data_IF_872493856395
#
_entry.id   IF_872493856395
#
_cell.length_a   1.000
_cell.length_b   1.000
_cell.length_c   1.000
_cell.angle_alpha   90.00
_cell.angle_beta   90.00
_cell.angle_gamma   90.00
#
_symmetry.space_group_name_H-M   'P 1'
#
loop_
_entity.id
_entity.type
_entity.pdbx_description
1 polymer ?
#
# COMPACT_ATOMS: atom_id res chain seq x y z
N UNK A 1 3.64 -59.92 10.62
CA UNK A 1 3.86 -58.44 11.23
C UNK A 1 4.39 -57.29 10.59
N UNK A 2 5.45 -57.44 9.89
CA UNK A 2 5.96 -56.40 9.23
C UNK A 2 5.40 -55.25 8.08
N UNK A 3 3.60 -56.58 7.50
CA UNK A 3 2.88 -55.22 7.09
C UNK A 3 1.95 -54.49 7.65
N UNK A 4 1.91 -54.98 9.10
CA UNK A 4 0.95 -54.30 9.94
C UNK A 4 1.67 -52.98 10.55
N UNK A 5 3.26 -53.21 10.70
CA UNK A 5 3.92 -52.10 10.83
C UNK A 5 4.28 -50.97 10.02
N UNK A 6 3.94 -51.39 8.84
CA UNK A 6 4.00 -49.98 7.26
C UNK A 6 2.85 -49.75 7.43
N UNK A 7 2.02 -50.46 7.45
CA UNK A 7 0.23 -49.54 7.50
C UNK A 7 0.13 -49.14 9.00
N UNK A 8 0.81 -48.59 9.75
CA UNK A 8 1.18 -48.35 10.88
C UNK A 8 1.58 -47.02 10.99
N UNK A 9 2.55 -47.39 10.12
CA UNK A 9 3.89 -46.27 10.23
C UNK A 9 2.94 -45.37 8.85
N UNK A 10 2.45 -45.73 7.35
CA UNK A 10 1.31 -45.02 7.19
C UNK A 10 0.14 -44.36 7.51
N UNK A 11 0.05 -45.27 8.36
CA UNK A 11 -1.50 -44.00 9.37
C UNK A 11 -0.72 -42.99 9.95
N UNK A 12 0.00 -43.26 10.47
CA UNK A 12 0.67 -42.22 11.58
C UNK A 12 1.19 -41.35 10.89
N UNK A 13 1.81 -41.37 9.62
CA UNK A 13 2.35 -40.40 8.75
C UNK A 13 1.36 -39.26 8.47
N UNK A 14 -0.04 -39.70 8.18
CA UNK A 14 -1.17 -39.23 7.46
C UNK A 14 -2.04 -38.38 8.78
N UNK A 15 -1.72 -39.09 10.10
CA UNK A 15 -2.26 -38.39 11.28
C UNK A 15 -1.83 -36.67 11.90
N UNK A 16 -0.67 -36.56 11.31
CA UNK A 16 0.12 -35.47 11.48
C UNK A 16 -0.59 -34.46 11.15
N UNK A 17 -1.31 -34.37 10.22
CA UNK A 17 -2.36 -33.43 9.63
C UNK A 17 -3.73 -32.87 10.38
N UNK A 18 -2.79 -32.01 11.51
CA UNK A 18 -3.79 -30.79 12.03
C UNK A 18 -4.64 -30.00 11.05
N UNK A 19 -5.63 -30.51 11.00
CA UNK A 19 -6.43 -30.30 9.88
C UNK A 19 -6.86 -28.35 9.95
N UNK A 20 -5.73 -27.13 9.81
CA UNK A 20 -5.88 -26.31 9.69
C UNK A 20 -7.63 -25.22 9.70
N UNK A 21 -7.91 -24.83 10.73
CA UNK A 21 -9.33 -24.01 10.20
C UNK A 21 -9.02 -22.55 10.18
N UNK A 22 -9.50 -22.46 8.46
CA UNK A 22 -9.82 -21.01 8.15
C UNK A 22 -10.83 -20.35 8.16
N UNK A 23 -12.44 -20.86 8.46
CA UNK A 23 -13.52 -20.69 8.38
C UNK A 23 -13.49 -19.09 8.86
N UNK A 24 -13.08 -18.62 9.75
CA UNK A 24 -12.98 -17.15 10.30
C UNK A 24 -12.33 -16.40 9.62
N UNK A 25 -11.02 -16.66 8.73
CA UNK A 25 -10.65 -15.83 8.03
C UNK A 25 -11.25 -15.88 6.54
N UNK A 26 -12.35 -16.32 6.51
CA UNK A 26 -13.29 -15.89 5.20
C UNK A 26 -13.79 -14.77 5.37
N UNK A 27 -13.93 -14.23 6.71
CA UNK A 27 -14.23 -13.00 6.60
C UNK A 27 -13.16 -11.74 7.31
N UNK A 28 -12.52 -11.98 6.09
CA UNK A 28 -11.26 -10.87 6.15
C UNK A 28 -11.53 -9.72 6.68
N UNK A 29 -12.48 -8.68 6.57
CA UNK A 29 -13.33 -7.55 7.15
C UNK A 29 -14.35 -7.68 8.07
N UNK A 30 -14.49 -8.79 9.09
CA UNK A 30 -15.13 -8.95 10.02
C UNK A 30 -16.57 -8.97 9.22
N UNK A 31 -17.57 -8.11 9.33
CA UNK A 31 -18.93 -7.53 9.45
C UNK A 31 -19.21 -7.03 8.00
N UNK A 32 -17.84 -6.44 7.80
CA UNK A 32 -17.76 -5.14 6.05
C UNK A 32 -17.14 -6.08 5.29
N UNK A 33 -17.29 -7.60 5.54
CA UNK A 33 -16.75 -8.55 4.24
C UNK A 33 -18.12 -8.86 3.45
N UNK A 34 -17.48 -8.56 2.16
CA UNK A 34 -18.04 -9.43 0.98
C UNK A 34 -17.57 -10.16 0.31
N UNK A 35 -18.93 -11.32 -0.02
CA UNK A 35 -18.12 -12.74 -0.89
C UNK A 35 -18.41 -12.03 -2.55
N UNK A 36 -17.57 -11.07 -2.97
CA UNK A 36 -17.57 -11.03 -4.49
C UNK A 36 -15.97 -11.35 -5.06
N UNK A 37 -15.70 -12.08 -5.90
CA UNK A 37 -15.06 -12.55 -6.85
C UNK A 37 -15.13 -11.72 -8.67
N UNK A 38 -15.44 -10.53 -8.36
CA UNK A 38 -15.54 -9.95 -9.61
C UNK A 38 -14.53 -9.13 -9.69
N UNK A 39 -15.10 -8.36 -10.76
CA UNK A 39 -13.70 -6.47 -11.07
C UNK A 39 -14.56 -5.46 -10.57
N UNK A 40 -15.59 -5.61 -9.53
CA UNK A 40 -15.84 -4.44 -8.99
C UNK A 40 -15.50 -5.10 -7.38
N UNK A 41 -14.86 -5.81 -6.89
CA UNK A 41 -14.61 -6.52 -5.58
C UNK A 41 -14.28 -5.31 -4.61
N UNK A 42 -13.60 -4.61 -5.25
CA UNK A 42 -12.83 -3.47 -4.64
C UNK A 42 -13.76 -2.13 -4.46
N UNK A 43 -14.42 -1.71 -5.01
CA UNK A 43 -15.28 -0.81 -4.94
C UNK A 43 -16.33 -1.07 -4.50
N UNK A 44 -16.85 -2.08 -3.92
CA UNK A 44 -17.95 -2.08 -3.09
C UNK A 44 -18.38 -1.68 -1.42
N UNK A 45 -19.16 -0.57 -1.54
CA UNK A 45 -19.39 -0.33 0.07
C UNK A 45 -19.46 -1.15 0.75
N UNK A 46 -19.31 -1.11 2.30
CA UNK A 46 -19.48 -2.45 3.60
C UNK A 46 -20.56 -2.93 3.62
N UNK A 47 -21.19 -4.02 3.98
CA UNK A 47 -22.53 -4.54 4.45
C UNK A 47 -23.48 -4.45 5.10
N UNK A 48 -22.90 -3.20 5.84
CA UNK A 48 -23.09 -3.07 7.63
C UNK A 48 -23.24 -1.77 7.92
N UNK A 49 -23.22 -0.73 6.79
CA UNK A 49 -23.04 0.55 6.89
C UNK A 49 -24.80 1.08 7.48
N UNK A 50 -24.85 2.06 8.03
CA UNK A 50 -26.14 2.65 7.93
C UNK A 50 -26.77 3.65 6.72
N UNK A 51 -27.67 3.61 6.65
CA UNK A 51 -28.41 4.12 5.47
C UNK A 51 -27.58 5.95 5.62
N UNK A 52 -27.08 6.62 6.66
CA UNK A 52 -26.68 8.00 6.62
C UNK A 52 -25.17 7.63 5.93
N UNK A 53 -24.44 6.64 6.27
CA UNK A 53 -22.99 6.28 6.31
C UNK A 53 -23.20 5.88 4.70
N UNK A 54 -24.05 4.83 4.40
CA UNK A 54 -24.14 4.84 2.61
C UNK A 54 -24.07 5.84 1.68
N UNK A 55 -25.30 6.11 2.07
CA UNK A 55 -25.64 7.60 1.61
C UNK A 55 -24.10 8.84 1.30
N UNK A 56 -23.56 8.97 2.34
CA UNK A 56 -22.62 9.27 2.39
C UNK A 56 -21.00 8.75 1.29
N UNK A 57 -21.28 7.63 1.72
CA UNK A 57 -20.03 6.55 0.65
C UNK A 57 -20.98 6.64 -0.91
N UNK A 58 -21.74 6.85 -1.13
CA UNK A 58 -22.11 6.97 -2.33
C UNK A 58 -21.91 8.19 -3.43
N UNK A 59 -21.96 9.38 -2.65
CA UNK A 59 -21.60 11.17 -2.43
C UNK A 59 -20.03 10.59 -2.61
N UNK A 60 -19.44 10.16 -1.62
CA UNK A 60 -17.87 9.78 -1.77
C UNK A 60 -16.94 9.40 -3.12
N UNK A 61 -17.80 8.48 -3.66
CA UNK A 61 -17.51 7.72 -4.66
C UNK A 61 -17.75 8.45 -5.75
N UNK A 62 -18.79 9.24 -5.97
CA UNK A 62 -18.99 10.40 -7.15
C UNK A 62 -17.62 10.99 -7.08
N UNK A 63 -17.08 11.46 -5.73
CA UNK A 63 -16.03 12.88 -5.52
C UNK A 63 -14.87 11.98 -5.69
N UNK A 64 -14.47 10.76 -5.62
CA UNK A 64 -13.27 9.96 -5.68
C UNK A 64 -13.26 9.50 -7.15
N UNK A 65 -14.48 9.37 -7.89
CA UNK A 65 -14.54 9.16 -9.70
C UNK A 65 -14.01 10.46 -10.35
N UNK A 66 -14.42 11.23 -9.41
CA UNK A 66 -14.33 13.19 -10.34
C UNK A 66 -13.20 13.22 -10.73
N UNK A 67 -13.18 13.76 -12.42
CA UNK A 67 -11.98 14.09 -12.95
C UNK A 67 -12.15 15.70 -12.94
N UNK A 68 -10.38 16.44 -12.19
CA UNK A 68 -10.68 17.96 -12.35
C UNK A 68 -9.85 18.02 -13.31
N UNK A 69 -10.05 19.36 -13.52
CA UNK A 69 -9.95 20.74 -14.74
C UNK A 69 -9.03 21.59 -13.70
N UNK A 70 -8.46 22.60 -14.84
CA UNK A 70 -7.88 23.66 -14.14
C UNK A 70 -9.20 24.61 -13.91
N UNK A 71 -9.05 25.83 -12.94
CA UNK A 71 -9.93 27.31 -12.44
C UNK A 71 -9.90 27.66 -14.04
N UNK A 72 -10.26 28.74 -14.30
CA UNK A 72 -12.48 28.82 -13.72
C UNK A 72 -13.58 27.25 -15.08
N UNK A 73 -13.52 26.59 -14.01
CA UNK A 73 -14.88 25.60 -14.69
C UNK A 73 -15.95 25.60 -13.45
N UNK A 74 -17.52 25.08 -14.11
CA UNK A 74 -18.41 25.22 -13.39
C UNK A 74 -18.61 23.60 -12.72
N UNK A 75 -17.40 22.54 -13.31
CA UNK A 75 -17.48 21.72 -12.36
C UNK A 75 -16.29 20.95 -12.26
N UNK A 76 -15.87 20.61 -11.07
CA UNK A 76 -14.40 20.13 -10.85
C UNK A 76 -13.52 21.10 -11.12
N UNK A 77 -13.50 22.04 -10.76
CA UNK A 77 -12.47 23.05 -10.98
C UNK A 77 -11.62 22.76 -10.03
N UNK A 78 -10.04 23.67 -10.05
CA UNK A 78 -8.97 23.57 -9.24
C UNK A 78 -7.51 22.65 -9.18
N UNK A 79 -7.33 21.93 -10.60
CA UNK A 79 -6.38 21.33 -10.93
C UNK A 79 -5.64 22.18 -10.98
N UNK A 80 -4.16 22.06 -10.10
CA UNK A 80 -3.11 22.54 -10.43
C UNK A 80 -2.38 23.21 -11.26
N UNK A 81 -1.30 23.82 -11.54
CA UNK A 81 -0.82 24.18 -12.68
C UNK A 81 0.02 22.74 -12.98
N UNK A 82 0.49 22.56 -11.97
CA UNK A 82 1.26 21.10 -12.28
C UNK A 82 0.62 19.98 -11.11
N UNK A 83 1.27 19.01 -11.83
CA UNK A 83 0.43 17.71 -11.00
C UNK A 83 0.97 16.67 -11.26
N UNK A 84 0.63 15.42 -10.56
CA UNK A 84 1.21 13.70 -11.46
C UNK A 84 -0.35 13.08 -11.96
N UNK A 85 -1.24 13.42 -11.52
CA UNK A 85 -2.85 12.99 -12.40
C UNK A 85 -4.00 13.88 -11.70
N UNK A 86 -5.17 13.67 -12.23
CA UNK A 86 -6.03 14.65 -12.15
C UNK A 86 -7.49 14.18 -11.80
N UNK A 87 -7.53 13.18 -10.78
CA UNK A 87 -8.13 12.36 -10.45
C UNK A 87 -7.67 11.36 -9.27
N UNK A 88 -8.72 10.69 -8.25
CA UNK A 88 -8.16 9.61 -7.53
C UNK A 88 -8.22 8.25 -8.01
N UNK A 89 -9.44 8.16 -9.10
CA UNK A 89 -9.51 6.63 -9.83
C UNK A 89 -8.34 6.73 -11.01
N UNK A 90 -7.74 7.30 -11.30
CA UNK A 90 -6.83 7.36 -12.09
C UNK A 90 -5.13 6.91 -11.54
N UNK A 91 -5.49 6.87 -10.41
CA UNK A 91 -4.26 6.51 -9.47
C UNK A 91 -4.89 5.32 -9.26
N UNK A 92 -6.02 5.15 -8.57
CA UNK A 92 -6.37 3.56 -7.87
C UNK A 92 -7.88 2.75 -8.86
N UNK A 93 -7.28 2.81 -9.98
CA UNK A 93 -8.02 2.03 -10.95
C UNK A 93 -8.54 0.54 -10.13
N UNK A 94 -10.56 0.82 -10.37
CA UNK A 94 -11.62 0.22 -9.70
C UNK A 94 -11.06 0.35 -8.34
N UNK A 95 -10.42 1.14 -7.25
CA UNK A 95 -10.17 1.00 -6.19
C UNK A 95 -9.01 0.42 -5.45
N UNK A 96 -8.50 -0.24 -6.41
CA UNK A 96 -7.62 -1.38 -6.11
C UNK A 96 -6.20 -0.74 -6.28
N UNK A 97 -5.05 -0.96 -7.41
CA UNK A 97 -3.58 -0.52 -7.67
C UNK A 97 -3.09 -0.41 -9.53
N UNK A 98 -2.48 0.49 -9.78
CA UNK A 98 -2.24 0.21 -11.72
C UNK A 98 -0.72 -0.28 -11.72
N UNK A 99 -0.50 -1.14 -12.75
CA UNK A 99 -0.04 -1.50 -13.07
C UNK A 99 1.57 -0.15 -13.32
N UNK A 100 2.48 -1.25 -13.50
CA UNK A 100 4.11 -0.21 -13.44
C UNK A 100 3.58 0.40 -14.85
N UNK A 101 3.56 1.75 -15.24
CA UNK A 101 3.45 2.61 -16.57
C UNK A 101 4.61 2.25 -17.58
N UNK A 102 3.56 1.74 -18.43
CA UNK A 102 4.23 1.18 -20.03
C UNK A 102 4.99 2.65 -20.67
N UNK A 103 4.68 4.17 -20.25
CA UNK A 103 4.94 5.35 -20.13
C UNK A 103 5.18 5.77 -19.34
N UNK A 104 6.47 6.16 -18.04
CA UNK A 104 6.55 6.92 -17.37
C UNK A 104 5.77 8.42 -17.32
N UNK A 105 5.92 8.68 -18.55
CA UNK A 105 5.33 10.60 -18.96
C UNK A 105 4.07 10.70 -19.01
N UNK A 106 2.86 9.59 -18.88
CA UNK A 106 2.27 9.69 -18.63
C UNK A 106 1.12 9.65 -17.61
N UNK A 107 -0.33 10.25 -17.22
CA UNK A 107 -0.86 10.12 -16.26
C UNK A 107 -0.70 8.73 -15.70
N UNK A 108 -0.47 8.35 -14.31
CA UNK A 108 0.01 6.84 -13.67
C UNK A 108 -0.08 6.94 -12.31
N UNK A 109 -0.73 5.82 -12.13
CA UNK A 109 -0.78 5.94 -10.13
C UNK A 109 1.00 5.56 -9.47
N UNK A 110 2.10 5.72 -10.70
CA UNK A 110 3.11 6.18 -9.95
C UNK A 110 3.73 7.36 -9.64
N UNK A 111 3.99 7.17 -8.76
CA UNK A 111 4.50 8.92 -8.06
C UNK A 111 6.07 8.83 -7.92
N UNK A 112 6.66 10.10 -8.05
CA UNK A 112 7.69 10.05 -7.56
C UNK A 112 8.29 10.72 -6.00
N UNK A 113 8.32 10.11 -5.02
CA UNK A 113 8.36 11.11 -3.82
C UNK A 113 10.26 11.24 -3.91
N UNK A 114 10.26 12.60 -3.41
CA UNK A 114 11.60 13.70 -3.54
C UNK A 114 11.82 13.86 -2.34
N UNK A 115 13.34 13.97 -1.89
CA UNK A 115 13.73 14.68 -0.51
C UNK A 115 15.11 15.00 -0.97
N UNK A 116 16.07 16.16 0.10
CA UNK A 116 17.28 15.79 0.37
C UNK A 116 17.43 15.94 1.09
N UNK A 117 18.98 15.64 1.86
CA UNK A 117 19.43 15.44 2.59
C UNK A 117 18.94 15.68 4.41
N UNK A 118 18.54 15.45 5.18
CA UNK A 118 18.37 16.00 6.10
C UNK A 118 16.79 15.97 6.79
N UNK A 119 16.26 16.29 8.10
CA UNK A 119 14.85 16.71 8.07
C UNK A 119 13.98 17.52 8.41
N UNK A 120 12.72 17.97 8.26
CA UNK A 120 11.99 19.09 8.15
C UNK A 120 12.08 19.40 10.02
N UNK A 121 11.08 20.45 10.31
CA UNK A 121 10.77 20.98 11.59
C UNK A 121 10.20 20.23 12.42
N UNK A 122 9.25 18.94 12.11
CA UNK A 122 8.78 17.91 12.49
C UNK A 122 8.94 16.71 12.16
N UNK A 123 10.48 16.38 11.61
CA UNK A 123 10.80 15.22 11.37
C UNK A 123 10.42 14.35 10.26
N UNK A 124 9.63 14.89 10.01
CA UNK A 124 9.59 14.61 7.96
C UNK A 124 10.76 14.88 7.14
N UNK A 125 10.80 14.30 5.94
CA UNK A 125 11.67 14.41 4.84
C UNK A 125 11.82 15.82 4.70
N UNK A 126 13.10 16.57 4.19
CA UNK A 126 13.53 17.67 4.07
C UNK A 126 13.02 17.97 2.26
N UNK A 127 11.95 18.82 2.06
CA UNK A 127 11.50 19.05 0.94
C UNK A 127 12.56 19.71 0.14
N UNK A 128 12.79 18.64 -1.14
CA UNK A 128 13.71 19.46 -2.43
C UNK A 128 13.30 20.86 -2.37
N UNK A 129 14.73 22.13 -2.23
CA UNK A 129 14.03 23.24 -2.61
C UNK A 129 14.04 23.62 -4.54
N UNK A 130 12.79 24.09 -4.38
CA UNK A 130 12.43 24.32 -5.99
C UNK A 130 11.36 23.11 -6.53
N UNK A 131 11.46 21.92 -5.67
CA UNK A 131 10.57 20.90 -6.58
C UNK A 131 9.62 20.11 -4.96
N UNK A 132 9.73 20.19 -3.39
CA UNK A 132 8.68 20.20 -2.71
C UNK A 132 9.54 18.56 -2.54
N UNK A 133 8.38 17.58 -1.71
CA UNK A 133 8.56 16.07 -1.45
C UNK A 133 7.66 14.83 -2.81
N UNK A 134 7.67 15.76 -3.67
CA UNK A 134 6.75 14.71 -4.87
C UNK A 134 7.24 15.31 -5.87
N UNK A 135 7.74 14.75 -6.75
CA UNK A 135 8.10 15.32 -8.53
C UNK A 135 6.79 15.35 -9.22
N UNK A 136 6.67 16.42 -9.77
CA UNK A 136 4.89 16.70 -10.81
C UNK A 136 5.59 16.69 -12.14
N UNK A 137 5.13 15.53 -12.89
CA UNK A 137 5.33 14.95 -13.58
C UNK A 137 4.55 15.56 -14.75
N UNK A 138 3.71 16.63 -14.93
CA UNK A 138 2.53 16.54 -15.64
C UNK A 138 1.97 18.41 -15.80
N UNK A 139 1.82 19.50 -16.24
CA UNK A 139 1.61 20.42 -16.12
C UNK A 139 0.00 21.00 -17.10
N UNK A 140 -0.45 22.06 -16.79
CA UNK A 140 -1.80 22.36 -17.58
C UNK A 140 -0.57 23.18 -18.79
N UNK A 141 -1.83 23.56 -19.93
CA UNK A 141 -1.62 24.45 -20.93
C UNK A 141 -0.38 25.66 -20.29
N UNK A 142 0.30 26.32 -20.45
CA UNK A 142 1.33 27.37 -20.43
C UNK A 142 2.32 26.83 -19.37
N UNK A 143 2.67 25.72 -18.93
CA UNK A 143 3.34 25.84 -17.70
C UNK A 143 4.10 24.36 -18.06
N UNK A 144 5.55 24.43 -17.56
CA UNK A 144 6.10 23.22 -17.23
C UNK A 144 6.26 22.34 -16.30
N UNK A 145 6.06 20.97 -16.30
CA UNK A 145 6.02 19.96 -15.60
C UNK A 145 8.08 20.18 -14.88
N UNK A 146 7.63 19.35 -13.49
CA UNK A 146 8.45 19.80 -12.97
C UNK A 146 10.23 19.23 -13.61
N UNK A 147 9.79 17.96 -13.92
CA UNK A 147 10.71 17.13 -14.47
C UNK A 147 9.80 15.94 -15.25
N UNK A 148 10.55 14.93 -15.75
CA UNK A 148 10.43 13.93 -16.59
C UNK A 148 11.07 12.86 -16.29
N UNK A 149 10.37 11.55 -16.39
CA UNK A 149 10.91 10.18 -15.84
C UNK A 149 11.44 9.49 -16.69
N UNK A 150 12.74 8.73 -16.53
CA UNK A 150 13.16 7.39 -17.68
C UNK A 150 13.48 6.35 -16.39
N UNK A 151 13.62 5.35 -16.80
CA UNK A 151 13.60 3.97 -16.35
C UNK A 151 14.66 3.19 -17.19
N UNK A 152 15.63 2.96 -16.39
CA UNK A 152 16.42 1.59 -16.69
C UNK A 152 16.45 0.44 -15.72
N UNK A 153 16.31 -0.91 -16.44
CA UNK A 153 16.19 -1.95 -15.01
C UNK A 153 17.57 -2.99 -14.86
N UNK A 154 17.55 -2.98 -13.69
CA UNK A 154 18.94 -3.81 -13.04
C UNK A 154 18.03 -5.27 -12.96
N UNK A 155 19.16 -6.43 -13.68
CA UNK A 155 18.49 -7.72 -13.80
C UNK A 155 19.26 -8.56 -12.30
N UNK A 156 18.65 -8.74 -11.68
CA UNK A 156 19.00 -10.26 -10.86
C UNK A 156 17.87 -11.44 -10.79
N UNK A 157 19.35 -12.73 -10.72
CA UNK A 157 18.96 -14.34 -10.91
C UNK A 157 18.63 -14.67 -9.81
N UNK A 158 17.50 -15.15 -9.38
CA UNK A 158 17.18 -16.50 -8.28
C UNK A 158 17.46 -17.62 -8.74
N UNK A 159 17.76 -18.47 -8.27
CA UNK A 159 17.51 -20.05 -8.52
C UNK A 159 17.22 -20.71 -7.42
N UNK A 160 15.85 -21.49 -7.59
CA UNK A 160 14.93 -22.02 -6.48
C UNK A 160 15.72 -23.95 -6.72
N UNK A 161 15.12 -24.42 -5.51
CA UNK A 161 15.96 -25.41 -5.59
C UNK A 161 15.70 -26.78 -6.26
N UNK A 162 15.09 -26.69 -7.26
CA UNK A 162 14.27 -27.67 -8.11
C UNK A 162 15.20 -27.18 -9.89
N UNK A 163 16.67 -26.02 -9.22
CA UNK A 163 16.88 -25.73 -11.01
C UNK A 163 15.85 -24.89 -11.49
N UNK A 164 15.04 -23.93 -10.88
CA UNK A 164 14.23 -23.26 -12.26
C UNK A 164 14.50 -21.79 -11.79
N UNK A 165 14.83 -20.79 -12.51
CA UNK A 165 16.10 -19.54 -12.78
C UNK A 165 14.92 -18.65 -12.77
N UNK A 166 14.42 -17.62 -12.12
CA UNK A 166 14.19 -16.47 -11.90
C UNK A 166 14.48 -15.51 -12.43
N UNK A 167 14.41 -14.06 -13.72
CA UNK A 167 14.72 -13.54 -13.94
C UNK A 167 13.90 -12.20 -12.72
N UNK A 168 14.92 -11.49 -12.01
CA UNK A 168 13.71 -10.14 -11.38
C UNK A 168 14.66 -8.75 -12.07
N UNK A 169 13.50 -7.66 -11.71
CA UNK A 169 14.02 -6.82 -12.81
C UNK A 169 13.26 -5.47 -11.74
N UNK A 170 15.03 -4.75 -11.50
CA UNK A 170 14.56 -3.23 -10.45
C UNK A 170 14.58 -2.14 -11.48
N UNK A 171 13.64 -1.52 -11.32
CA UNK A 171 13.41 -0.39 -12.23
C UNK A 171 14.36 0.74 -11.48
N UNK A 172 15.36 1.49 -11.93
CA UNK A 172 15.94 2.56 -11.45
C UNK A 172 15.58 3.62 -12.45
N UNK A 173 14.53 4.70 -11.61
CA UNK A 173 14.12 5.69 -12.17
C UNK A 173 15.17 6.80 -12.01
N UNK A 174 15.20 7.92 -13.22
CA UNK A 174 16.04 9.01 -13.41
C UNK A 174 14.91 10.37 -13.63
N UNK A 175 15.07 11.75 -12.72
CA UNK A 175 14.58 12.85 -13.53
C UNK A 175 15.79 12.95 -15.34
N UNK A 176 14.75 13.79 -15.93
CA UNK A 176 14.95 14.25 -16.82
C UNK A 176 14.28 15.72 -17.08
N UNK A 177 15.13 16.46 -18.13
CA UNK A 177 14.40 17.40 -18.84
C UNK A 177 14.23 18.52 -17.19
N UNK A 178 14.53 18.86 -16.12
CA UNK A 178 14.08 19.32 -15.15
C UNK A 178 13.76 20.77 -15.35
N UNK A 179 12.78 21.37 -15.29
CA UNK A 179 12.50 22.70 -15.18
C UNK A 179 13.28 23.67 -14.40
N UNK A 180 14.22 23.55 -13.74
CA UNK A 180 15.33 24.50 -13.17
C UNK A 180 16.46 22.86 -12.47
N UNK A 181 17.22 23.49 -12.07
CA UNK A 181 18.53 22.65 -11.49
C UNK A 181 18.11 21.95 -10.54
N UNK A 182 18.64 20.88 -10.70
CA UNK A 182 18.53 19.82 -9.82
C UNK A 182 19.18 19.81 -8.68
N UNK A 183 19.00 20.14 -7.29
CA UNK A 183 20.20 20.36 -6.50
C UNK A 183 21.08 18.75 -6.14
N UNK A 184 21.67 19.07 -5.48
CA UNK A 184 22.89 17.95 -4.92
C UNK A 184 22.31 17.64 -3.60
N UNK A 185 22.56 16.18 -3.65
CA UNK A 185 21.66 15.12 -2.47
C UNK A 185 20.56 14.87 -2.37
N UNK A 186 19.42 15.14 -4.02
CA UNK A 186 18.40 14.61 -4.26
C UNK A 186 18.44 12.97 -4.19
N UNK A 187 17.42 12.58 -3.48
CA UNK A 187 16.90 11.44 -2.63
C UNK A 187 15.83 10.97 -3.70
N UNK A 188 15.34 9.74 -4.24
CA UNK A 188 13.96 9.52 -5.00
C UNK A 188 13.12 8.14 -4.49
N UNK A 189 12.43 7.79 -4.70
CA UNK A 189 11.54 6.88 -4.14
C UNK A 189 10.42 7.07 -5.13
N UNK A 190 10.41 5.96 -5.89
CA UNK A 190 9.44 5.61 -7.16
C UNK A 190 8.37 4.82 -5.99
N UNK A 191 7.02 5.13 -6.52
CA UNK A 191 5.58 4.47 -5.42
C UNK A 191 4.23 4.55 -6.32
N UNK A 192 4.35 3.19 -6.58
CA UNK A 192 2.77 2.66 -7.49
C UNK A 192 1.99 3.24 -6.12
N UNK A 193 0.35 3.81 -6.76
CA UNK A 193 -0.22 3.92 -5.67
C UNK A 193 -0.82 2.95 -5.32
N UNK A 194 -1.48 2.47 -3.99
CA UNK A 194 -2.03 1.62 -2.89
C UNK A 194 -3.90 1.28 -3.36
N UNK A 195 -4.11 -0.18 -3.08
CA UNK A 195 -5.61 -0.23 -3.33
C UNK A 195 -6.23 0.20 -1.85
N UNK A 196 -7.49 0.72 -1.70
CA UNK A 196 -7.92 1.49 -0.90
C UNK A 196 -9.07 1.34 -0.52
N UNK A 197 -9.39 0.02 -0.62
CA UNK A 197 -10.49 -1.26 0.53
C UNK A 197 -10.01 -1.13 1.87
N UNK A 198 -10.72 -1.45 2.63
CA UNK A 198 -10.27 -1.82 4.16
C UNK A 198 -9.50 -0.78 4.62
N UNK A 199 -9.50 0.45 4.64
CA UNK A 199 -8.68 1.30 5.03
C UNK A 199 -8.78 1.56 6.38
N UNK A 200 -10.30 2.25 6.38
CA UNK A 200 -10.91 2.77 8.10
C UNK A 200 -10.73 1.13 9.01
N UNK A 201 -11.09 0.03 8.51
CA UNK A 201 -10.48 -1.02 9.65
C UNK A 201 -9.23 -1.07 10.31
N UNK A 202 -8.35 -0.59 9.53
CA UNK A 202 -7.12 -0.30 9.53
C UNK A 202 -6.73 0.89 10.09
N UNK A 203 -7.28 1.97 10.14
CA UNK A 203 -7.14 3.43 10.86
C UNK A 203 -7.81 2.80 11.89
N UNK A 204 -8.66 1.77 12.62
CA UNK A 204 -9.70 1.73 13.44
C UNK A 204 -8.98 0.39 14.47
N UNK A 205 -7.91 -0.04 13.95
CA UNK A 205 -6.96 -0.90 14.49
C UNK A 205 -6.20 0.15 16.06
N UNK A 206 -6.24 -0.42 17.27
CA UNK A 206 -6.09 0.48 18.33
C UNK A 206 -4.55 0.92 17.95
N UNK A 207 -3.94 1.90 18.73
CA UNK A 207 -2.43 1.92 18.86
C UNK A 207 -1.67 0.76 20.01
N UNK A 208 -1.98 0.89 20.72
CA UNK A 208 -1.75 -0.61 21.99
C UNK A 208 -1.69 -2.03 21.04
N UNK A 209 -2.88 -2.24 20.01
CA UNK A 209 -2.91 -3.25 19.36
C UNK A 209 -1.55 -3.79 18.30
N UNK A 210 -0.98 -2.62 17.58
CA UNK A 210 0.02 -2.36 17.06
C UNK A 210 0.98 -2.60 17.33
N UNK A 211 1.18 -1.72 18.47
CA UNK A 211 2.56 -1.62 19.67
C UNK A 211 3.25 -2.89 20.13
N UNK A 212 1.72 -3.75 19.94
CA UNK A 212 2.21 -4.80 20.99
C UNK A 212 3.13 -6.21 20.62
N UNK A 213 2.56 -5.44 19.02
CA UNK A 213 3.63 -6.22 18.08
C UNK A 213 5.20 -5.95 17.54
N UNK A 214 5.44 -4.66 18.57
CA UNK A 214 6.54 -4.22 18.19
C UNK A 214 7.88 -5.09 18.92
N UNK A 215 9.01 -5.37 18.23
CA UNK A 215 10.41 -5.85 18.79
C UNK A 215 11.38 -5.05 18.15
N UNK A 216 11.41 -4.00 18.93
CA UNK A 216 12.70 -2.93 18.05
C UNK A 216 14.06 -2.87 18.34
N UNK A 217 14.56 -4.03 19.22
CA UNK A 217 15.57 -4.61 19.50
C UNK A 217 16.05 -5.76 19.75
N UNK A 218 14.97 -6.41 18.68
CA UNK A 218 14.98 -8.19 18.60
C UNK A 218 15.21 -8.67 19.77
N UNK A 219 14.80 -8.41 20.89
CA UNK A 219 14.59 -8.79 22.01
C UNK A 219 14.63 -10.59 22.19
N UNK A 220 13.77 -11.09 21.11
CA UNK A 220 13.21 -12.73 21.16
C UNK A 220 14.54 -13.15 20.37
N UNK A 221 15.58 -12.82 19.64
CA UNK A 221 16.80 -13.00 18.95
C UNK A 221 15.85 -13.78 17.30
N UNK A 222 15.05 -13.44 17.06
CA UNK A 222 14.24 -13.95 15.56
C UNK A 222 15.01 -13.45 14.29
N UNK A 223 15.51 -12.29 14.09
CA UNK A 223 15.68 -11.48 13.28
C UNK A 223 15.33 -10.71 12.54
N UNK A 224 13.92 -10.21 13.38
CA UNK A 224 12.61 -9.48 12.73
C UNK A 224 12.36 -8.89 14.06
N UNK A 225 12.34 -6.88 13.36
CA UNK A 225 12.34 -6.02 14.96
C UNK A 225 10.95 -5.43 14.72
N UNK A 226 10.57 -5.56 13.91
CA UNK A 226 9.48 -4.33 13.76
C UNK A 226 8.98 -3.16 14.70
N UNK A 227 8.94 -1.97 13.88
CA UNK A 227 9.08 -0.46 14.38
C UNK A 227 8.21 0.02 13.83
N UNK A 228 7.51 0.57 14.92
CA UNK A 228 6.40 1.67 15.01
C UNK A 228 6.91 3.38 13.79
N UNK A 229 6.15 3.54 13.06
CA UNK A 229 6.72 5.01 12.12
C UNK A 229 5.74 5.69 13.07
N UNK A 230 6.33 7.12 13.49
CA UNK A 230 5.91 8.63 14.10
C UNK A 230 5.92 9.58 13.49
N UNK A 231 4.81 10.32 13.21
CA UNK A 231 4.50 11.13 12.22
C UNK A 231 3.80 12.24 12.74
N UNK A 232 4.64 13.95 11.89
CA UNK A 232 3.57 14.47 12.31
C UNK A 232 2.24 14.80 11.63
N UNK A 233 0.86 14.93 12.14
CA UNK A 233 -0.27 15.31 11.63
C UNK A 233 -0.87 16.58 11.57
N UNK A 234 -0.89 17.39 10.33
CA UNK A 234 -1.02 18.70 10.45
C UNK A 234 -1.91 19.05 10.89
N UNK A 235 -3.48 18.33 10.50
CA UNK A 235 -4.50 18.88 10.83
C UNK A 235 -4.87 18.73 12.44
N UNK A 236 -4.17 17.90 13.54
CA UNK A 236 -4.42 17.42 14.85
C UNK A 236 -3.04 18.51 15.28
N UNK A 237 -2.24 18.96 14.41
CA UNK A 237 -0.46 19.42 14.80
C UNK A 237 -0.09 18.76 16.06
N UNK A 238 0.21 17.15 16.11
CA UNK A 238 0.80 16.92 16.64
C UNK A 238 0.96 15.64 16.32
N UNK A 239 2.38 14.78 16.65
CA UNK A 239 3.28 13.53 16.31
C UNK A 239 1.71 12.66 16.32
N UNK A 240 1.61 11.48 15.92
CA UNK A 240 0.93 10.48 15.90
C UNK A 240 1.54 9.15 15.39
N UNK A 241 1.04 7.87 15.47
CA UNK A 241 1.25 7.04 15.14
C UNK A 241 0.99 6.55 13.15
N UNK A 242 1.78 6.77 12.43
CA UNK A 242 1.91 6.21 11.19
C UNK A 242 1.11 4.93 10.80
N UNK A 243 0.15 4.85 10.15
CA UNK A 243 -0.66 3.45 9.30
C UNK A 243 -0.69 3.34 7.79
N UNK A 244 -0.63 4.86 7.37
CA UNK A 244 -0.83 4.80 5.78
C UNK A 244 -0.19 4.74 4.95
N UNK A 245 0.45 4.74 3.69
CA UNK A 245 1.53 4.67 3.10
C UNK A 245 2.37 3.86 2.97
N UNK A 246 3.41 4.03 2.48
CA UNK A 246 4.67 2.85 2.26
C UNK A 246 4.93 2.85 2.89
N UNK A 247 5.38 3.34 3.61
CA UNK A 247 6.45 3.72 5.29
C UNK A 247 5.72 4.18 6.39
N UNK A 248 4.75 3.79 6.82
CA UNK A 248 3.26 4.55 7.54
C UNK A 248 3.59 5.75 7.58
N UNK A 249 3.66 6.77 6.76
CA UNK A 249 4.29 8.02 6.45
C UNK A 249 2.96 8.79 6.96
N UNK A 250 2.03 8.58 7.14
CA UNK A 250 0.35 9.35 7.10
C UNK A 250 -0.13 9.07 8.32
N UNK A 251 -0.88 9.25 9.27
CA UNK A 251 -1.14 8.59 10.45
C UNK A 251 -2.63 8.71 10.27
N UNK A 252 -3.70 9.46 9.85
CA UNK A 252 -5.48 9.82 9.35
C UNK A 252 -5.64 9.33 8.15
N UNK A 253 -6.74 8.60 7.26
CA UNK A 253 -7.24 9.00 6.28
C UNK A 253 -7.54 10.47 5.88
N UNK A 254 -7.88 11.42 6.84
CA UNK A 254 -8.27 12.58 6.64
C UNK A 254 -6.98 13.01 6.09
N UNK A 255 -5.30 13.21 6.61
CA UNK A 255 -4.20 13.96 6.27
C UNK A 255 -3.67 12.53 4.91
N UNK A 256 -4.22 11.48 4.64
CA UNK A 256 -3.70 10.41 3.49
C UNK A 256 -4.90 11.18 2.29
N UNK A 257 -5.76 11.39 2.45
CA UNK A 257 -6.49 11.94 1.36
C UNK A 257 -6.25 13.79 0.56
N UNK A 258 -5.65 14.31 1.95
CA UNK A 258 -5.74 16.42 1.74
C UNK A 258 -4.81 16.09 1.29
N UNK A 259 -3.51 15.28 1.28
CA UNK A 259 -2.34 14.98 1.55
C UNK A 259 -2.20 14.75 -0.87
N UNK A 260 -3.16 13.84 -0.69
CA UNK A 260 -3.28 12.97 -2.03
C UNK A 260 -3.91 14.15 -2.99
N UNK A 261 -4.79 15.11 -2.61
CA UNK A 261 -5.51 16.32 -3.45
C UNK A 261 -4.24 17.31 -3.66
N UNK A 262 -4.00 17.40 -2.83
CA UNK A 262 -2.72 18.73 -3.31
C UNK A 262 -1.09 18.37 -4.11
N UNK A 263 -0.74 17.23 -3.53
CA UNK A 263 0.21 16.51 -3.82
C UNK A 263 0.30 15.67 -4.94
N UNK A 264 -1.01 14.80 -5.40
CA UNK A 264 -1.06 14.41 -6.73
C UNK A 264 -1.58 15.32 -7.87
N UNK A 265 -2.26 16.16 -7.46
CA UNK A 265 -3.38 17.08 -8.16
C UNK A 265 -2.87 18.52 -8.24
N UNK A 266 -2.21 19.16 -7.27
CA UNK A 266 -2.15 20.62 -6.87
C UNK A 266 -3.39 20.74 -6.30
N UNK A 267 -4.59 20.31 -5.52
CA UNK A 267 -5.47 21.39 -5.13
C UNK A 267 -5.15 21.25 -3.84
N UNK A 268 -5.21 23.10 -3.60
CA UNK A 268 -5.50 23.40 -2.33
C UNK A 268 -6.94 22.76 -1.53
N UNK A 269 -6.86 22.32 -0.09
CA UNK A 269 -7.44 22.23 1.12
C UNK A 269 -7.28 23.03 2.44
N UNK A 270 -8.27 22.49 3.35
CA UNK A 270 -8.56 23.13 4.05
C UNK A 270 -7.35 22.77 5.63
N UNK A 271 -6.51 21.71 5.13
CA UNK A 271 -5.46 20.99 5.78
C UNK A 271 -4.06 21.62 5.19
N UNK A 272 -4.27 21.33 3.67
CA UNK A 272 -3.25 22.10 2.84
C UNK A 272 -3.69 23.14 2.02
N UNK A 273 -3.28 24.65 2.51
CA UNK A 273 -3.73 25.65 1.86
C UNK A 273 -2.96 26.32 0.78
N UNK A 274 -1.67 25.69 0.29
CA UNK A 274 -1.28 26.56 -0.04
C UNK A 274 -0.55 25.39 -1.40
N UNK A 275 -0.64 25.67 -2.58
CA UNK A 275 -0.41 24.89 -3.76
C UNK A 275 1.24 24.27 -3.89
N UNK A 276 1.27 22.85 -4.66
CA UNK A 276 2.28 22.05 -4.62
C UNK A 276 3.35 22.52 -5.01
N UNK A 277 3.36 24.01 -5.97
CA UNK A 277 3.89 24.36 -6.69
C UNK A 277 4.80 26.27 -5.98
N UNK A 278 4.02 26.19 -4.56
CA UNK A 278 3.79 27.46 -4.15
C UNK A 278 5.41 27.72 -3.83
N UNK A 279 5.89 28.66 -4.07
CA UNK A 279 6.91 29.80 -4.45
C UNK A 279 8.39 28.89 -5.50
N UNK A 280 7.43 28.45 -6.40
CA UNK A 280 8.00 27.96 -7.61
C UNK A 280 7.89 28.64 -8.49
N UNK A 281 8.54 28.79 -9.73
CA UNK A 281 8.20 29.80 -10.54
C UNK A 281 7.58 29.52 -12.12
N UNK A 282 6.85 27.82 -11.99
CA UNK A 282 6.54 27.05 -13.05
C UNK A 282 5.22 26.88 -12.08
N UNK A 283 4.78 26.65 -10.43
CA UNK A 283 3.59 26.08 -9.77
C UNK A 283 2.54 26.91 -9.50
N UNK A 284 2.36 28.38 -9.49
CA UNK A 284 1.44 28.91 -9.34
C UNK A 284 0.63 29.31 -10.48
N UNK A 285 -0.50 29.26 -10.15
CA UNK A 285 -1.70 29.58 -11.08
C UNK A 285 -1.71 31.57 -11.15
N UNK A 286 -1.51 31.51 -10.15
CA UNK A 286 -1.73 33.51 -9.74
C UNK A 286 -3.33 33.65 -9.59
N UNK A 287 -4.17 33.19 -8.76
CA UNK A 287 -5.76 32.92 -8.65
C UNK A 287 -5.56 33.15 -7.27
N UNK A 288 -6.69 33.37 -6.79
CA UNK A 288 -7.44 34.24 -4.94
C UNK A 288 -7.91 33.16 -4.76
N UNK A 289 -8.40 31.66 -4.94
CA UNK A 289 -9.09 30.72 -4.85
C UNK A 289 -9.00 29.98 -4.18
N UNK A 290 -7.71 29.50 -3.58
CA UNK A 290 -7.47 28.62 -2.16
C UNK A 290 -8.48 29.21 -0.76
N UNK A 291 -8.31 27.82 0.06
CA UNK A 291 -8.60 26.54 -0.61
C UNK A 291 -9.90 25.99 -1.72
N UNK A 292 -9.36 25.79 -2.72
CA UNK A 292 -9.90 25.52 -4.23
C UNK A 292 -11.14 24.46 -3.81
N UNK A 293 -10.56 23.27 -2.66
CA UNK A 293 -11.56 21.91 -2.69
C UNK A 293 -12.44 22.57 -1.27
N UNK A 294 -14.31 22.36 -1.69
CA UNK A 294 -14.61 22.61 0.10
C UNK A 294 -14.77 21.01 0.86
N UNK A 295 -14.38 21.65 2.18
CA UNK A 295 -14.44 20.61 3.29
C UNK A 295 -15.32 19.26 3.15
N UNK A 296 -16.51 19.69 2.83
CA UNK A 296 -17.74 18.71 2.64
C UNK A 296 -17.13 17.53 1.52
N UNK A 297 -16.74 17.94 0.42
CA UNK A 297 -16.09 17.15 -0.88
C UNK A 297 -14.89 15.97 -0.02
N UNK A 298 -13.84 16.91 0.59
CA UNK A 298 -12.88 16.19 1.46
C UNK A 298 -13.84 14.97 2.47
N UNK A 299 -14.58 15.24 3.65
CA UNK A 299 -15.16 14.75 3.78
C UNK A 299 -15.75 13.46 2.97
N UNK A 300 -16.62 13.77 1.91
CA UNK A 300 -17.04 12.21 1.72
C UNK A 300 -16.03 11.58 0.88
N UNK A 301 -15.15 12.04 0.47
CA UNK A 301 -14.27 11.36 0.01
C UNK A 301 -13.46 10.44 1.22
N UNK A 302 -13.39 11.12 2.30
CA UNK A 302 -12.20 10.19 3.38
C UNK A 302 -13.66 9.24 4.02
N UNK A 303 -14.94 9.74 4.15
CA UNK A 303 -15.55 8.62 4.05
C UNK A 303 -16.04 7.10 3.74
N UNK A 304 -15.65 7.52 2.35
CA UNK A 304 -15.52 6.56 1.11
C UNK A 304 -14.37 5.60 1.26
N UNK A 305 -13.42 6.20 1.35
CA UNK A 305 -12.07 5.37 1.82
C UNK A 305 -12.45 4.70 3.04
N UNK A 306 -12.95 5.30 3.90
CA UNK A 306 -12.93 4.64 5.17
C UNK A 306 -13.87 3.06 5.10
N UNK A 307 -15.22 2.87 4.33
CA UNK A 307 -15.95 2.68 4.21
C UNK A 307 -16.57 1.28 2.80
N UNK A 308 -15.26 1.23 2.15
CA UNK A 308 -14.95 0.21 1.28
C UNK A 308 -15.10 -1.09 2.04
N UNK A 309 -15.35 -1.97 1.72
CA UNK A 309 -15.90 -3.58 2.11
C UNK A 309 -14.33 -3.96 1.70
N UNK A 310 -14.27 -5.15 3.03
CA UNK A 310 -12.94 -6.09 2.13
C UNK A 310 -13.21 -7.13 1.31
N UNK A 311 -12.64 -7.79 0.28
CA UNK A 311 -13.03 -9.40 0.05
C UNK A 311 -12.99 -10.15 0.65
N UNK A 312 -14.02 -11.04 0.80
CA UNK A 312 -13.38 -12.29 1.75
C UNK A 312 -12.68 -13.60 1.10
N UNK A 313 -11.80 -14.44 2.21
CA UNK A 313 -10.81 -15.27 1.58
C UNK A 313 -12.16 -16.43 1.09
N UNK A 314 -11.15 -17.09 -0.21
CA UNK A 314 -11.94 -17.81 -0.94
C UNK A 314 -10.88 -19.21 -0.70
N UNK A 315 -11.92 -20.14 -1.42
CA UNK A 315 -11.42 -21.73 -1.58
C UNK A 315 -10.48 -21.94 -0.41
N UNK A 316 -11.04 -21.36 0.96
CA UNK A 316 -10.54 -22.19 2.25
C UNK A 316 -10.34 -23.11 2.41
N UNK A 317 -11.55 -24.40 2.05
CA UNK A 317 -11.58 -25.42 2.31
C UNK A 317 -10.80 -26.49 1.44
N UNK A 318 -10.01 -25.95 0.16
CA UNK A 318 -9.38 -26.66 -0.52
C UNK A 318 -7.77 -26.79 -0.14
N UNK A 319 -7.93 -28.44 -0.12
CA UNK A 319 -6.34 -28.92 0.81
C UNK A 319 -5.17 -27.97 -0.08
N UNK A 320 -5.07 -27.67 -0.80
CA UNK A 320 -4.05 -26.97 -1.23
C UNK A 320 -3.33 -25.37 -0.62
N UNK A 321 -4.91 -24.81 -0.53
CA UNK A 321 -4.73 -23.51 0.19
C UNK A 321 -4.96 -23.96 1.47
N UNK A 322 -5.23 -24.59 2.24
CA UNK A 322 -5.00 -25.15 3.54
C UNK A 322 -3.17 -25.98 4.15
N UNK A 323 -2.73 -26.14 2.95
CA UNK A 323 -1.35 -26.41 3.31
C UNK A 323 -0.64 -25.21 2.64
N UNK A 324 -0.93 -24.30 1.83
CA UNK A 324 -0.11 -23.15 1.39
C UNK A 324 -0.57 -22.21 3.01
N UNK A 325 -1.64 -22.10 4.00
CA UNK A 325 -1.48 -21.36 5.14
C UNK A 325 -0.76 -21.82 5.74
N UNK A 326 -0.29 -23.51 6.21
CA UNK A 326 0.74 -23.77 7.29
C UNK A 326 1.86 -23.16 6.52
N UNK A 327 2.29 -23.54 5.69
CA UNK A 327 3.49 -23.23 4.96
C UNK A 327 3.49 -21.48 5.18
N UNK A 328 2.71 -20.54 4.98
CA UNK A 328 3.12 -19.33 5.12
C UNK A 328 3.70 -19.36 6.69
N UNK A 329 3.03 -19.99 7.67
CA UNK A 329 3.08 -20.42 8.74
C UNK A 329 4.92 -20.65 9.74
N UNK A 330 4.90 -21.70 8.43
CA UNK A 330 6.07 -22.73 8.75
C UNK A 330 7.62 -21.85 8.00
N UNK A 331 7.10 -21.21 7.45
CA UNK A 331 8.14 -19.88 6.33
C UNK A 331 8.50 -18.73 7.68
N UNK A 332 7.54 -18.88 8.44
CA UNK A 332 7.60 -17.52 9.40
C UNK A 332 6.93 -16.23 8.61
N UNK A 333 6.21 -16.33 7.53
CA UNK A 333 6.09 -15.05 6.76
C UNK A 333 4.89 -14.34 7.90
N UNK A 334 3.97 -15.30 8.48
CA UNK A 334 3.10 -14.59 9.68
C UNK A 334 3.75 -14.31 10.33
N UNK A 335 5.10 -14.02 10.79
CA UNK A 335 5.81 -12.92 11.89
C UNK A 335 5.47 -11.50 11.78
N UNK A 336 5.31 -11.33 10.35
CA UNK A 336 5.01 -9.80 9.96
C UNK A 336 3.62 -9.70 9.44
N UNK A 337 3.45 -10.49 8.49
CA UNK A 337 2.00 -10.89 8.08
C UNK A 337 1.10 -11.13 8.94
N UNK A 338 1.06 -11.14 10.37
CA UNK A 338 0.11 -11.14 11.51
C UNK A 338 -1.45 -11.52 10.58
N UNK A 339 -1.87 -12.44 10.79
CA UNK A 339 -3.17 -12.80 10.42
C UNK A 339 -4.69 -11.68 10.94
N UNK A 340 -4.24 -12.11 12.14
CA UNK A 340 -5.22 -11.51 12.54
C UNK A 340 -5.06 -10.05 13.46
N UNK A 341 -6.46 -9.29 13.48
CA UNK A 341 -6.15 -7.77 14.46
C UNK A 341 -7.85 -7.60 14.50
N UNK A 342 -8.28 -7.26 15.81
CA UNK A 342 -9.24 -6.44 16.13
C UNK A 342 -9.52 -5.01 16.52
N UNK A 343 -10.35 -3.87 15.35
CA UNK A 343 -10.65 -2.93 15.83
C UNK A 343 -10.90 -2.79 17.17
N UNK A 344 -10.78 -1.10 17.46
CA UNK A 344 -11.41 -0.30 18.67
C UNK A 344 -12.03 0.23 18.19
N UNK A 345 -13.06 1.08 19.11
CA UNK A 345 -13.76 2.16 18.72
C UNK A 345 -14.31 2.82 17.54
N UNK A 346 -14.77 3.36 16.78
CA UNK A 346 -14.93 4.07 15.82
C UNK A 346 -16.24 4.92 15.86
N UNK A 347 -16.00 6.46 15.08
CA UNK A 347 -17.48 7.05 15.21
C UNK A 347 -17.99 6.46 13.70
N UNK A 348 -17.47 5.65 12.80
CA UNK A 348 -18.14 4.64 11.64
C UNK A 348 -18.86 3.35 12.40
N UNK A 349 -19.85 3.06 12.87
CA UNK A 349 -20.23 1.86 14.03
C UNK A 349 -20.11 0.16 13.00
N UNK A 350 -19.91 0.45 12.03
CA UNK A 350 -19.79 -0.46 11.07
C UNK A 350 -18.00 -0.88 11.35
N UNK A 351 -17.53 -0.17 11.21
CA UNK A 351 -15.94 -0.51 11.41
C UNK A 351 -15.21 -0.74 13.25
N UNK A 352 -16.08 -0.80 14.29
CA UNK A 352 -16.16 -0.72 15.57
C UNK A 352 -15.65 -2.33 16.27
N UNK A 353 -14.97 -2.61 16.57
CA UNK A 353 -14.68 -3.48 17.27
C UNK A 353 -14.85 -4.37 16.12
N UNK A 354 -13.86 -4.76 15.06
CA UNK A 354 -14.43 -6.17 14.06
C UNK A 354 -12.92 -6.88 14.15
N UNK A 355 -13.17 -8.14 14.27
CA UNK A 355 -12.19 -9.06 14.13
C UNK A 355 -11.86 -9.54 12.83
N UNK A 356 -10.97 -8.72 11.95
CA UNK A 356 -10.00 -8.55 10.56
C UNK A 356 -9.17 -9.54 10.81
N UNK A 357 -8.72 -10.15 9.28
CA UNK A 357 -7.60 -10.70 8.69
C UNK A 357 -7.06 -10.17 7.88
N UNK A 358 -6.59 -9.11 8.37
CA UNK A 358 -5.55 -7.84 7.26
C UNK A 358 -4.09 -8.44 6.56
N UNK A 359 -3.49 -9.65 7.33
CA UNK A 359 -2.08 -10.28 7.26
C UNK A 359 -0.71 -9.15 7.38
N UNK A 360 -1.51 -8.49 8.91
CA UNK A 360 -0.64 -6.85 8.61
C UNK A 360 -0.36 -6.43 10.01
N UNK A 361 1.15 -6.30 10.53
CA UNK A 361 1.36 -5.84 11.86
C UNK A 361 1.42 -4.65 11.44
N UNK A 362 1.33 -3.55 10.43
CA UNK A 362 1.32 -2.17 10.47
C UNK A 362 2.75 -1.62 11.18
N UNK A 363 3.72 -2.33 11.18
CA UNK A 363 4.95 -1.37 11.44
C UNK A 363 5.91 -1.90 10.31
N UNK A 364 6.98 -1.26 10.33
CA UNK A 364 7.76 -1.34 9.55
C UNK A 364 9.46 -2.61 9.55
N UNK A 365 9.28 -2.65 8.81
CA UNK A 365 10.64 -3.45 9.10
C UNK A 365 11.93 -3.25 7.92
N UNK A 366 12.96 -3.82 7.89
CA UNK A 366 14.21 -3.51 7.57
C UNK A 366 13.97 -4.51 6.20
N UNK A 367 13.99 -4.25 4.56
CA UNK A 367 13.65 -5.34 3.47
C UNK A 367 15.07 -5.41 2.78
N UNK A 368 16.20 -4.90 3.33
CA UNK A 368 17.32 -4.89 2.74
C UNK A 368 17.58 -3.76 1.59
N UNK A 369 18.56 -4.06 1.09
CA UNK A 369 19.15 -3.63 0.64
C UNK A 369 18.70 -3.45 -1.61
N UNK A 370 17.97 -4.75 -1.73
CA UNK A 370 17.33 -4.75 -2.51
C UNK A 370 16.07 -4.17 -2.89
N UNK A 371 15.60 -3.59 -1.80
CA UNK A 371 14.06 -3.01 -1.67
C UNK A 371 14.31 -1.58 -0.97
N UNK A 372 15.66 -1.46 -1.24
CA UNK A 372 16.29 0.12 -0.59
C UNK A 372 15.53 1.19 -1.46
N UNK A 373 15.11 2.25 -0.94
CA UNK A 373 15.21 3.27 -1.96
C UNK A 373 15.96 4.62 -1.04
N UNK A 374 17.08 4.37 -0.30
CA UNK A 374 17.56 5.33 0.61
C UNK A 374 16.67 6.42 1.06
N UNK A 375 15.60 6.95 0.84
CA UNK A 375 14.84 8.03 1.46
C UNK A 375 14.49 7.58 2.53
N UNK A 376 14.65 8.23 4.01
CA UNK A 376 13.82 8.00 5.26
C UNK A 376 12.64 9.21 4.92
N UNK A 377 11.82 8.20 5.72
CA UNK A 377 10.04 8.95 6.08
C UNK A 377 10.01 8.99 7.21
N UNK A 378 9.94 10.14 8.37
CA UNK A 378 9.74 10.45 9.50
C UNK A 378 11.19 9.03 10.44
N UNK A 379 10.69 8.38 11.02
CA UNK A 379 11.25 7.01 11.65
C UNK A 379 11.73 6.26 10.49
N UNK A 380 11.20 6.27 9.80
CA UNK A 380 11.48 4.76 8.77
C UNK A 380 12.50 4.93 8.03
N UNK A 381 13.76 4.21 8.08
CA UNK A 381 15.20 4.62 7.13
C UNK A 381 14.92 4.52 5.38
N UNK A 382 15.81 4.58 4.77
CA UNK A 382 15.66 3.80 3.07
C UNK A 382 15.53 3.03 3.20
N UNK A 383 15.55 1.65 4.13
CA UNK A 383 15.65 0.47 3.76
C UNK A 383 14.07 -0.46 4.40
N UNK A 384 13.67 0.19 5.50
CA UNK A 384 12.69 0.31 5.83
C UNK A 384 10.84 0.35 5.37
N UNK A 385 10.06 -0.59 5.37
CA UNK A 385 8.80 -0.66 4.90
C UNK A 385 7.97 -1.20 5.55
N UNK A 386 6.55 -0.76 5.35
CA UNK A 386 5.38 -1.35 6.43
C UNK A 386 5.06 -2.50 5.90
N UNK A 387 4.56 -3.54 6.84
CA UNK A 387 4.01 -4.80 5.97
C UNK A 387 2.61 -4.14 5.43
N UNK A 388 2.85 -4.65 4.30
CA UNK A 388 1.25 -4.32 3.53
C UNK A 388 0.16 -5.34 4.05
N UNK A 389 -1.13 -5.38 3.92
CA UNK A 389 -1.93 -6.30 4.27
C UNK A 389 -2.43 -6.61 2.49
N UNK A 390 -2.57 -8.10 3.26
CA UNK A 390 -2.50 -9.05 2.05
C UNK A 390 -4.29 -9.78 1.64
N UNK A 391 -4.91 -9.23 2.24
CA UNK A 391 -6.06 -9.51 2.10
C UNK A 391 -6.83 -8.98 0.55
N UNK A 392 -7.32 -9.55 -0.43
CA UNK A 392 -8.19 -9.03 -1.51
C UNK A 392 -6.56 -9.22 -2.51
N UNK A 393 -5.41 -9.84 -1.83
CA UNK A 393 -4.43 -9.85 -2.90
C UNK A 393 -4.63 -10.76 -4.22
N UNK A 394 -4.98 -11.76 -4.64
CA UNK A 394 -5.44 -12.71 -5.19
C UNK A 394 -6.60 -11.87 -6.34
N UNK A 395 -7.09 -11.19 -5.92
CA UNK A 395 -8.34 -10.30 -6.75
C UNK A 395 -7.68 -9.70 -7.57
N UNK A 396 -6.01 -9.32 -7.54
CA UNK A 396 -5.52 -8.12 -7.89
C UNK A 396 -5.53 -8.01 -9.54
N UNK A 397 -5.38 -9.44 -10.06
CA UNK A 397 -5.24 -9.81 -11.62
C UNK A 397 -6.73 -9.36 -11.89
N UNK A 398 -7.63 -10.24 -11.44
CA UNK A 398 -8.92 -10.21 -12.27
C UNK A 398 -9.48 -8.61 -11.73
N UNK A 399 -9.19 -7.82 -10.55
CA UNK A 399 -9.64 -6.61 -10.82
C UNK A 399 -8.96 -5.26 -11.51
N UNK A 400 -8.01 -5.65 -11.30
CA UNK A 400 -6.64 -4.07 -12.08
C UNK A 400 -6.23 -5.07 -13.32
N UNK A 401 -6.82 -6.25 -13.70
CA UNK A 401 -6.16 -6.81 -15.26
C UNK A 401 -4.29 -6.88 -15.21
N UNK A 402 -3.87 -7.04 -14.09
CA UNK A 402 -2.42 -7.49 -14.14
C UNK A 402 -1.76 -7.65 -12.85
N UNK A 403 -0.89 -8.27 -12.59
CA UNK A 403 -0.36 -8.61 -11.31
C UNK A 403 0.84 -8.40 -10.56
N UNK A 404 1.52 -6.84 -10.86
CA UNK A 404 2.54 -6.15 -10.39
C UNK A 404 2.35 -6.06 -8.95
N UNK A 405 3.58 -6.02 -8.25
CA UNK A 405 3.72 -5.80 -6.68
C UNK A 405 4.79 -5.36 -6.19
N UNK A 406 4.75 -4.73 -4.83
CA UNK A 406 5.75 -4.17 -4.14
C UNK A 406 5.74 -2.71 -4.25
N UNK A 407 6.24 -1.70 -3.88
CA UNK A 407 5.73 -0.08 -3.65
C UNK A 407 6.17 0.49 -5.08
N UNK A 408 7.25 0.28 -6.04
CA UNK A 408 7.85 0.58 -7.32
C UNK A 408 6.95 -0.45 -8.51
N UNK A 409 6.24 -1.44 -7.92
CA UNK A 409 5.69 -2.69 -9.03
C UNK A 409 6.77 -3.23 -9.66
N UNK A 410 8.00 -3.62 -9.02
CA UNK A 410 8.89 -4.08 -9.94
C UNK A 410 8.37 -5.59 -10.08
N UNK A 411 7.40 -6.21 -9.27
CA UNK A 411 7.54 -7.82 -9.30
C UNK A 411 5.96 -8.01 -9.88
N UNK A 412 6.29 -8.98 -10.91
CA UNK A 412 5.18 -8.96 -11.58
C UNK A 412 4.25 -10.39 -11.28
N UNK A 413 4.42 -10.92 -10.38
CA UNK A 413 3.59 -11.86 -9.30
C UNK A 413 4.09 -12.10 -8.39
N UNK A 414 3.07 -12.62 -7.31
CA UNK A 414 3.52 -13.52 -5.66
C UNK A 414 4.89 -13.88 -6.02
N UNK A 415 5.28 -15.03 -6.72
CA UNK A 415 6.67 -15.69 -6.61
C UNK A 415 7.60 -14.25 -7.03
N UNK A 416 7.62 -13.61 -7.91
CA UNK A 416 8.88 -12.27 -7.45
C UNK A 416 8.70 -11.60 -6.61
N UNK A 417 7.52 -11.19 -5.90
CA UNK A 417 7.32 -10.02 -4.82
C UNK A 417 7.82 -11.22 -3.39
N UNK A 418 7.79 -12.43 -3.20
CA UNK A 418 8.51 -13.32 -2.28
C UNK A 418 9.98 -13.53 -2.60
N UNK A 419 10.52 -13.49 -3.48
CA UNK A 419 11.81 -13.61 -4.22
C UNK A 419 12.21 -11.87 -3.84
N UNK A 420 11.84 -10.90 -3.94
CA UNK A 420 11.95 -9.68 -3.82
C UNK A 420 12.67 -9.15 -2.31
N UNK A 421 11.88 -10.11 -1.05
CA UNK A 421 11.70 -10.06 0.43
C UNK A 421 13.60 -10.28 0.42
N UNK A 422 14.02 -9.03 1.45
CA UNK A 422 15.36 -9.75 1.56
C UNK A 422 15.74 -8.95 3.48
N UNK A 423 16.32 -8.34 4.45
CA UNK A 423 16.62 -8.19 5.33
C UNK A 423 15.73 -9.31 6.60
N UNK A 424 15.43 -8.78 7.20
CA UNK A 424 14.23 -9.12 7.89
C UNK A 424 13.84 -10.22 7.70
N UNK A 425 13.00 -10.46 6.06
CA UNK A 425 12.52 -11.45 5.61
C UNK A 425 13.23 -12.32 5.01
N UNK A 426 14.97 -12.49 4.80
CA UNK A 426 15.75 -12.74 3.87
C UNK A 426 15.34 -14.54 4.54
N UNK A 427 15.30 -15.18 5.73
CA UNK A 427 15.41 -15.98 6.14
C UNK A 427 14.34 -16.97 5.48
N UNK A 428 12.93 -16.20 5.55
CA UNK A 428 11.57 -16.54 5.18
C UNK A 428 11.87 -16.80 3.09
N UNK A 429 12.36 -16.18 2.63
CA UNK A 429 13.01 -16.14 1.29
C UNK A 429 13.85 -17.27 0.68
N UNK A 430 14.58 -17.77 1.39
CA UNK A 430 15.07 -18.74 1.50
C UNK A 430 14.63 -19.99 1.60
N UNK A 431 13.82 -20.48 3.03
CA UNK A 431 13.16 -21.76 3.02
C UNK A 431 12.30 -21.25 1.95
N UNK A 432 11.33 -20.00 1.65
CA UNK A 432 10.63 -20.41 -0.40
C UNK A 432 11.18 -21.42 -1.36
N UNK A 433 12.43 -20.52 -1.58
CA UNK A 433 13.72 -21.32 -2.53
C UNK A 433 13.89 -22.37 -2.13
N UNK A 434 14.07 -23.14 -1.08
CA UNK A 434 14.20 -24.34 -1.13
C UNK A 434 12.87 -25.66 -1.19
N UNK A 435 11.48 -24.91 -1.28
CA UNK A 435 10.86 -25.93 -1.13
C UNK A 435 10.12 -26.83 -3.12
N UNK A 436 9.92 -27.41 -2.66
CA UNK A 436 9.77 -28.25 -3.85
C UNK A 436 8.35 -27.64 -4.46
N UNK A 437 7.99 -27.54 -5.92
CA UNK A 437 7.02 -26.80 -6.74
C UNK A 437 5.79 -26.55 -5.98
N UNK A 438 5.40 -28.31 -5.96
CA UNK A 438 4.16 -28.31 -5.29
C UNK A 438 3.97 -27.29 -4.11
N UNK A 439 4.48 -27.71 -3.56
CA UNK A 439 4.83 -26.93 -1.65
C UNK A 439 4.64 -25.24 -2.47
N UNK A 440 5.27 -24.76 -3.50
CA UNK A 440 5.47 -23.36 -3.73
C UNK A 440 4.28 -23.22 -4.66
N UNK A 441 3.44 -23.91 -5.28
CA UNK A 441 2.37 -23.63 -5.93
C UNK A 441 0.67 -23.49 -4.16
N UNK A 442 1.20 -24.30 -3.58
CA UNK A 442 0.49 -24.43 -2.33
C UNK A 442 -0.07 -23.06 -1.24
N UNK A 443 1.55 -22.44 -1.20
CA UNK A 443 1.81 -21.62 -0.82
C UNK A 443 0.85 -20.49 -1.73
N UNK A 444 1.15 -20.45 -2.49
CA UNK A 444 0.42 -19.15 -4.00
C UNK A 444 -0.83 -19.19 -3.98
N UNK A 445 -1.71 -20.30 -3.77
CA UNK A 445 -2.97 -20.88 -3.64
C UNK A 445 -3.41 -19.97 -2.42
N UNK A 446 -2.89 -20.50 -1.22
CA UNK A 446 -2.86 -19.74 -0.34
C UNK A 446 -3.24 -18.29 -0.05
N UNK A 447 -2.20 -17.54 -0.86
CA UNK A 447 -2.12 -15.65 -1.06
C UNK A 447 -3.14 -15.95 -1.86
N UNK A 448 -3.38 -16.14 -3.09
CA UNK A 448 -4.76 -16.68 -4.53
C UNK A 448 -5.68 -16.41 -3.48
N UNK A 449 -6.07 -17.32 -2.51
CA UNK A 449 -7.19 -17.39 -1.96
C UNK A 449 -7.43 -15.69 -0.82
N UNK A 450 -6.66 -15.10 -0.36
CA UNK A 450 -6.31 -13.57 -0.02
C UNK A 450 -7.50 -12.31 -0.81
#
# INVERSE_FOLDING_TARGET
>A
HLSLRRQRQMCIRDRSYIDIDLSERMYAGGETTIFSATSIAFRTPAPNLSAADLQMHLMGDTQFEAVFVTAPALVNSGLGSIFNNSSCISCHPNDGRPNFPANLNSRSGLLMRASIFGQDEHGGPNPVPGFGVQIQNQAVFGFLPEARYQAAFIEKTETLADGTVIVLQKPVISLVDPYTNLPGGLMLSPRIATPVFGLGLLEAITEQDILANQDINDANGDGISGKANYVWDPYLRQTILGRFGWKANTGTLLVQCTAAYVEDMGITNYVFPNETGHNQSNGQDGRDDDPEIPQSIVDQVVLYCKTLAVPGARNINSKSVKEGARLFESLECSKCHIPKQVTGPSSISALAYQTIYPYSDMLLHDMGDDLADDRPDFLATGREWKTRPLWGIGLTGLVNGHTTFLHDGRAKNLTEAILWHGGEAQKAKEKFKQLSAAKRNALLDFLNSL
#
